data_IF_105001889807
#
_entry.id   IF_105001889807
#
_cell.length_a   1.000
_cell.length_b   1.000
_cell.length_c   1.000
_cell.angle_alpha   90.00
_cell.angle_beta   90.00
_cell.angle_gamma   90.00
#
_symmetry.space_group_name_H-M   'P 1'
#
loop_
_entity.id
_entity.type
_entity.pdbx_description
1 polymer ?
#
# COMPACT_ATOMS: atom_id res chain seq x y z
N UNK A 1 -6.38 -7.94 15.02
CA UNK A 1 -6.27 -9.46 15.59
C UNK A 1 -7.66 -9.76 15.64
N UNK A 2 -7.68 -11.26 15.21
CA UNK A 2 -8.95 -11.86 15.00
C UNK A 2 -9.26 -12.77 16.15
N UNK A 3 -10.82 -13.31 16.39
CA UNK A 3 -11.13 -14.49 16.82
C UNK A 3 -12.41 -15.08 16.51
N UNK A 4 -13.06 -16.00 17.22
CA UNK A 4 -14.40 -16.65 15.96
C UNK A 4 -15.41 -15.82 17.02
N UNK A 5 -16.46 -15.78 16.15
CA UNK A 5 -17.57 -15.01 17.06
C UNK A 5 -18.94 -15.50 15.72
N UNK A 6 -20.31 -15.09 16.96
CA UNK A 6 -21.62 -15.48 15.90
C UNK A 6 -21.82 -14.59 14.65
N UNK A 7 -21.40 -13.67 14.77
CA UNK A 7 -21.53 -12.52 13.42
C UNK A 7 -20.33 -11.93 12.50
N UNK A 8 -20.08 -11.13 11.88
CA UNK A 8 -18.72 -10.28 11.19
C UNK A 8 -19.18 -9.22 12.19
N UNK A 9 -18.03 -8.81 12.50
CA UNK A 9 -17.68 -7.27 13.13
C UNK A 9 -16.36 -7.31 12.91
N UNK A 10 -16.33 -5.84 13.04
CA UNK A 10 -14.76 -4.75 12.77
C UNK A 10 -15.02 -3.90 13.77
N UNK A 11 -13.69 -3.54 14.52
CA UNK A 11 -13.44 -2.32 15.58
C UNK A 11 -11.99 -1.81 15.50
N UNK A 12 -12.21 -0.83 15.74
CA UNK A 12 -10.85 0.00 15.53
C UNK A 12 -10.05 0.97 16.59
N UNK A 13 -8.87 0.61 16.92
CA UNK A 13 -8.14 1.15 17.66
C UNK A 13 -7.60 1.86 17.14
N UNK A 14 -7.22 3.58 17.37
CA UNK A 14 -6.68 4.31 16.48
C UNK A 14 -5.69 4.72 16.92
N UNK A 15 -4.63 5.50 16.98
CA UNK A 15 -3.59 5.89 17.25
C UNK A 15 -4.00 8.01 17.48
N UNK A 16 -4.06 8.36 18.54
CA UNK A 16 -5.01 9.77 18.58
C UNK A 16 -4.41 10.83 17.57
N UNK A 17 -3.47 10.47 16.82
CA UNK A 17 -3.15 11.37 15.69
C UNK A 17 -3.91 11.06 14.60
N UNK A 18 -4.21 10.02 14.28
CA UNK A 18 -4.62 9.23 12.88
C UNK A 18 -6.55 9.69 13.01
N UNK A 19 -6.77 10.18 11.61
CA UNK A 19 -8.40 10.46 11.70
C UNK A 19 -8.24 9.22 10.99
N UNK A 20 -9.30 8.35 11.70
CA UNK A 20 -9.98 6.99 11.00
C UNK A 20 -11.52 7.29 11.23
N UNK A 21 -12.05 8.54 11.10
CA UNK A 21 -13.76 8.64 11.00
C UNK A 21 -14.03 8.06 10.04
N UNK A 22 -13.54 8.37 8.60
CA UNK A 22 -14.37 7.44 7.40
C UNK A 22 -13.63 6.26 7.06
N UNK A 23 -13.41 5.58 7.64
CA UNK A 23 -12.94 3.99 7.98
C UNK A 23 -13.99 3.59 8.11
N UNK A 24 -14.67 2.75 7.09
CA UNK A 24 -16.05 2.03 7.10
C UNK A 24 -15.62 0.96 8.39
N UNK A 25 -17.39 0.41 8.43
CA UNK A 25 -16.33 -0.72 9.87
C UNK A 25 -18.14 -1.84 9.36
N UNK A 26 -18.51 -1.59 8.65
CA UNK A 26 -19.05 -2.42 7.54
C UNK A 26 -18.62 -2.83 6.49
N UNK A 27 -19.71 -4.25 6.14
CA UNK A 27 -18.81 -4.89 4.80
C UNK A 27 -18.26 -4.24 3.77
N UNK A 28 -17.76 -3.14 3.63
CA UNK A 28 -17.66 -1.19 2.52
C UNK A 28 -15.62 -1.62 2.96
N UNK A 29 -15.69 -2.49 4.28
CA UNK A 29 -14.38 -2.30 4.69
C UNK A 29 -13.48 -3.52 3.76
N UNK A 30 -12.35 -3.08 3.48
CA UNK A 30 -11.35 -4.37 3.00
C UNK A 30 -11.01 -5.00 3.52
N UNK A 31 -11.15 -5.73 5.05
CA UNK A 31 -10.63 -6.28 5.88
C UNK A 31 -11.51 -7.05 6.39
N UNK A 32 -12.63 -6.34 6.23
CA UNK A 32 -14.35 -7.69 6.35
C UNK A 32 -14.38 -8.08 4.81
N UNK A 33 -14.14 -7.73 3.72
CA UNK A 33 -14.27 -8.47 2.35
C UNK A 33 -12.91 -9.27 2.27
N UNK A 34 -11.81 -9.34 2.68
CA UNK A 34 -11.15 -10.31 2.56
C UNK A 34 -11.54 -11.36 3.57
N UNK A 35 -12.00 -11.33 5.12
CA UNK A 35 -12.48 -12.30 6.04
C UNK A 35 -13.49 -12.91 5.00
N UNK A 36 -14.36 -12.30 4.29
CA UNK A 36 -15.53 -12.89 3.83
C UNK A 36 -15.32 -13.62 2.35
N UNK A 37 -14.32 -13.12 1.43
CA UNK A 37 -13.51 -14.08 0.29
C UNK A 37 -12.91 -15.35 1.08
N UNK A 38 -12.21 -15.32 2.01
CA UNK A 38 -11.39 -16.58 2.46
C UNK A 38 -12.35 -17.81 3.20
N UNK A 39 -13.22 -16.90 3.52
CA UNK A 39 -14.50 -17.59 4.71
C UNK A 39 -15.10 -18.71 3.20
N UNK A 40 -15.51 -17.98 2.27
CA UNK A 40 -16.09 -18.42 0.88
C UNK A 40 -15.38 -19.16 0.00
N UNK A 41 -13.96 -19.15 0.04
CA UNK A 41 -13.45 -19.86 -0.71
C UNK A 41 -13.07 -21.84 -0.08
N UNK A 42 -13.16 -21.28 1.00
CA UNK A 42 -13.26 -22.73 1.75
C UNK A 42 -15.10 -23.06 1.99
N UNK A 43 -15.86 -22.33 1.61
CA UNK A 43 -17.59 -22.69 1.97
C UNK A 43 -17.53 -22.91 3.21
N UNK A 44 -17.21 -22.24 4.08
CA UNK A 44 -17.26 -22.04 5.41
C UNK A 44 -18.46 -21.18 6.16
N UNK A 45 -19.15 -21.76 6.83
CA UNK A 45 -20.22 -21.04 8.03
C UNK A 45 -19.88 -20.33 8.81
N UNK A 46 -18.21 -19.98 9.04
CA UNK A 46 -17.89 -19.25 9.99
C UNK A 46 -17.33 -17.63 10.16
N UNK A 47 -17.49 -16.95 11.18
CA UNK A 47 -17.61 -15.28 10.86
C UNK A 47 -16.68 -15.79 12.15
N UNK A 48 -16.34 -14.07 12.34
CA UNK A 48 -14.97 -13.35 13.21
C UNK A 48 -15.29 -11.92 13.36
N UNK A 49 -14.81 -11.76 14.85
CA UNK A 49 -14.63 -10.26 15.25
C UNK A 49 -13.24 -9.87 14.53
N UNK A 50 -12.61 -8.54 14.28
CA UNK A 50 -11.68 -8.38 13.14
C UNK A 50 -11.11 -7.20 14.60
N UNK A 51 -10.42 -7.28 14.87
CA UNK A 51 -9.32 -5.35 15.70
C UNK A 51 -8.74 -5.38 14.55
N UNK A 52 -8.36 -3.91 14.53
CA UNK A 52 -7.60 -3.81 13.62
C UNK A 52 -7.00 -2.18 14.59
N UNK A 53 -5.66 -2.30 14.87
CA UNK A 53 -5.05 -1.13 15.50
C UNK A 53 -4.25 -0.07 14.31
N UNK A 54 -4.63 0.59 13.93
CA UNK A 54 -4.94 1.49 13.02
C UNK A 54 -3.45 2.28 13.28
N UNK A 55 -2.10 2.30 12.72
CA UNK A 55 -1.17 3.19 13.32
C UNK A 55 -0.79 3.66 11.65
N UNK A 56 -1.31 3.53 10.59
CA UNK A 56 -1.35 4.51 9.00
C UNK A 56 -2.17 5.01 8.97
N UNK A 57 -1.47 6.14 8.51
CA UNK A 57 -3.07 7.68 7.82
C UNK A 57 -3.81 7.20 7.20
N UNK A 58 -4.58 7.26 6.72
CA UNK A 58 -6.07 6.87 5.87
C UNK A 58 -5.84 7.84 4.51
N UNK A 59 -5.56 7.56 3.34
CA UNK A 59 -5.22 8.59 2.09
C UNK A 59 -4.21 8.72 1.91
N UNK A 60 -3.13 8.25 3.08
CA UNK A 60 -2.03 8.44 2.95
C UNK A 60 -0.91 8.24 1.79
N UNK A 61 -1.39 7.55 1.01
CA UNK A 61 -0.42 6.45 -0.18
C UNK A 61 0.54 5.63 0.34
N UNK A 62 -0.11 5.03 1.32
CA UNK A 62 0.78 3.90 2.53
C UNK A 62 0.24 2.84 2.46
N UNK A 63 -1.14 2.50 1.63
CA UNK A 63 -1.47 1.06 1.58
C UNK A 63 -2.05 0.39 3.00
N UNK A 64 -2.50 1.27 3.63
CA UNK A 64 -2.43 0.74 5.44
C UNK A 64 -3.80 -0.12 4.97
N UNK A 65 -4.84 0.35 4.50
CA UNK A 65 -5.88 -0.80 4.21
C UNK A 65 -5.54 -2.13 3.04
N UNK A 66 -4.78 -2.04 1.94
CA UNK A 66 -4.22 -3.32 1.87
C UNK A 66 -3.70 -3.94 2.81
N UNK A 67 -2.42 -3.62 3.42
CA UNK A 67 -2.07 -4.47 5.00
C UNK A 67 -3.08 -4.76 6.05
N UNK A 68 -4.11 -4.19 5.85
CA UNK A 68 -4.87 -4.19 6.76
C UNK A 68 -5.82 -5.93 6.38
N UNK A 69 -6.07 -5.67 4.58
CA UNK A 69 -6.66 -6.71 4.37
C UNK A 69 -5.84 -8.32 4.06
N UNK A 70 -4.50 -7.89 4.08
CA UNK A 70 -3.30 -8.97 4.07
C UNK A 70 -3.38 -9.93 5.54
N UNK A 71 -3.20 -8.54 6.34
CA UNK A 71 -3.10 -9.43 7.36
C UNK A 71 -4.14 -10.01 8.04
N UNK A 72 -5.20 -9.62 7.51
CA UNK A 72 -6.73 -10.29 7.97
C UNK A 72 -6.86 -11.44 7.25
N UNK A 73 -6.39 -11.94 6.14
CA UNK A 73 -6.38 -12.89 5.26
C UNK A 73 -5.55 -14.44 5.94
N UNK A 74 -4.25 -13.91 6.09
CA UNK A 74 -3.11 -14.42 7.08
C UNK A 74 -3.85 -15.29 8.64
N UNK A 75 -4.08 -14.02 9.14
CA UNK A 75 -4.77 -14.29 10.29
C UNK A 75 -6.14 -15.29 10.73
N UNK A 76 -6.80 -14.95 9.77
CA UNK A 76 -8.19 -15.71 10.07
C UNK A 76 -7.74 -17.64 9.17
N UNK A 77 -6.35 -17.49 8.34
CA UNK A 77 -6.61 -19.05 7.59
C UNK A 77 -5.87 -19.74 9.09
N UNK A 78 -4.82 -18.80 9.38
CA UNK A 78 -4.54 -19.48 11.28
C UNK A 78 -5.29 -19.50 12.03
N UNK A 79 -6.08 -19.20 12.11
CA UNK A 79 -7.31 -19.10 13.31
C UNK A 79 -8.07 -20.45 12.81
N UNK A 80 -8.81 -20.22 11.44
CA UNK A 80 -9.19 -21.41 11.25
C UNK A 80 -8.56 -22.95 10.79
N UNK A 81 -7.39 -22.81 10.93
CA UNK A 81 -6.30 -24.37 10.62
C UNK A 81 -6.87 -24.33 8.68
N UNK A 82 -6.54 -23.44 7.91
CA UNK A 82 -7.46 -23.54 6.62
C UNK A 82 -6.23 -24.58 5.35
N UNK A 83 -5.36 -24.09 5.54
CA UNK A 83 -4.07 -24.29 4.75
C UNK A 83 -4.04 -23.94 3.58
N UNK A 84 -4.32 -22.50 3.26
CA UNK A 84 -4.82 -21.89 2.13
C UNK A 84 -3.61 -21.93 1.29
N UNK A 85 -3.23 -22.26 0.36
CA UNK A 85 -2.02 -22.31 -0.51
C UNK A 85 -1.56 -20.81 -0.94
N UNK A 86 -0.49 -19.98 -1.31
CA UNK A 86 0.38 -18.73 -1.53
C UNK A 86 -0.46 -18.75 -2.73
N UNK A 87 -0.65 -19.49 -3.55
CA UNK A 87 -1.42 -18.88 -4.82
C UNK A 87 -2.98 -18.80 -4.44
N UNK A 88 -3.39 -19.11 -4.13
CA UNK A 88 -5.18 -18.94 -3.40
C UNK A 88 -4.84 -17.99 -2.78
N UNK A 89 -4.42 -17.42 -1.95
CA UNK A 89 -4.18 -16.06 -1.16
C UNK A 89 -3.88 -15.39 -1.83
N UNK A 90 -2.36 -15.01 -2.83
CA UNK A 90 -2.45 -13.97 -3.91
C UNK A 90 -3.66 -13.37 -4.60
N UNK A 91 -4.02 -14.83 -5.62
CA UNK A 91 -5.75 -14.83 -5.93
C UNK A 91 -6.71 -14.01 -5.27
N UNK A 92 -7.44 -14.54 -4.32
CA UNK A 92 -7.89 -13.40 -3.38
C UNK A 92 -7.19 -12.37 -3.00
N UNK A 93 -6.08 -11.95 -2.97
CA UNK A 93 -5.49 -10.65 -2.45
C UNK A 93 -5.57 -9.54 -3.65
N UNK A 94 -5.59 -10.12 -5.05
CA UNK A 94 -5.29 -9.54 -6.27
C UNK A 94 -6.72 -9.25 -6.57
N UNK A 95 -7.93 -9.75 -6.31
CA UNK A 95 -9.49 -9.35 -6.15
C UNK A 95 -9.72 -8.48 -5.15
N UNK A 96 -8.79 -8.08 -4.09
CA UNK A 96 -9.39 -7.21 -3.08
C UNK A 96 -8.63 -5.78 -3.90
N UNK A 97 -7.56 -6.13 -4.43
CA UNK A 97 -6.89 -4.84 -4.57
C UNK A 97 -5.56 -4.81 -5.37
N UNK A 98 -5.17 -3.92 -6.03
CA UNK A 98 -3.45 -3.63 -6.89
C UNK A 98 -2.56 -4.20 -5.59
N UNK A 99 -2.40 -3.46 -4.44
CA UNK A 99 -1.64 -3.51 -3.14
C UNK A 99 -1.53 -4.48 -2.17
N UNK A 100 -2.62 -5.24 -1.92
CA UNK A 100 -2.79 -6.70 -1.01
C UNK A 100 -1.60 -7.34 -1.44
N UNK A 101 -1.50 -8.45 -2.65
CA UNK A 101 -0.70 -9.06 -3.17
C UNK A 101 0.68 -8.64 -2.63
N UNK A 102 1.20 -7.50 -2.81
CA UNK A 102 2.40 -6.88 -2.66
C UNK A 102 2.56 -7.20 -0.89
N UNK A 103 1.61 -6.27 0.01
CA UNK A 103 0.94 -6.71 1.46
C UNK A 103 1.75 -8.24 1.73
N UNK A 104 1.09 -9.27 1.22
CA UNK A 104 1.11 -10.69 1.82
C UNK A 104 2.62 -11.10 0.97
N UNK A 105 3.43 -10.57 0.49
CA UNK A 105 4.51 -11.15 -0.05
C UNK A 105 5.82 -10.22 0.69
N UNK A 106 5.50 -9.03 0.92
CA UNK A 106 6.40 -8.30 2.12
C UNK A 106 7.45 -7.91 1.17
N UNK A 107 9.04 -7.18 2.12
CA UNK A 107 9.53 -6.81 1.17
C UNK A 107 9.72 -6.09 0.21
N UNK A 108 10.59 -6.46 -0.74
CA UNK A 108 11.13 -5.08 -1.86
C UNK A 108 10.43 -6.09 -2.88
N UNK A 109 9.80 -5.41 -3.79
CA UNK A 109 9.12 -6.62 -5.56
C UNK A 109 8.60 -5.55 -6.48
N UNK A 110 8.73 -5.51 -7.60
CA UNK A 110 7.72 -5.23 -8.77
C UNK A 110 6.43 -5.58 -9.07
N UNK A 111 5.36 -5.27 -9.01
CA UNK A 111 3.60 -5.29 -9.01
C UNK A 111 4.00 -5.06 -11.04
N UNK A 112 3.45 -5.95 -11.47
CA UNK A 112 2.81 -6.25 -13.10
C UNK A 112 1.50 -5.80 -13.46
N UNK A 113 1.12 -5.86 -14.62
CA UNK A 113 -0.24 -6.12 -14.89
C UNK A 113 -0.88 -4.30 -14.20
N UNK A 114 -2.01 -4.39 -12.98
CA UNK A 114 -2.44 -3.45 -12.45
C UNK A 114 -1.50 -3.13 -11.27
N UNK A 115 -0.52 -3.72 -11.04
CA UNK A 115 -0.17 -3.83 -9.96
C UNK A 115 -0.10 -5.17 -8.75
N UNK A 116 -0.88 -5.96 -9.23
CA UNK A 116 -1.55 -6.81 -8.44
C UNK A 116 -0.27 -8.60 -8.94
N UNK A 117 0.36 -8.64 -9.69
CA UNK A 117 1.24 -9.21 -10.33
C UNK A 117 2.70 -9.46 -9.77
N UNK A 118 2.85 -9.61 -8.33
CA UNK A 118 3.99 -9.43 -7.90
C UNK A 118 4.61 -10.06 -7.64
N UNK A 119 6.57 -9.94 -8.06
CA UNK A 119 7.68 -10.62 -8.19
C UNK A 119 8.37 -9.86 -7.32
N UNK A 120 8.82 -10.35 -6.25
CA UNK A 120 10.22 -10.27 -5.18
C UNK A 120 11.11 -9.81 -6.11
N UNK A 121 11.78 -8.77 -5.29
CA UNK A 121 13.40 -8.20 -6.00
C UNK A 121 14.72 -8.51 -5.00
N UNK A 122 15.40 -8.79 -5.10
CA UNK A 122 16.67 -8.95 -4.40
C UNK A 122 17.10 -7.67 -4.05
N UNK A 123 17.12 -7.41 -2.58
CA UNK A 123 17.38 -6.38 -1.56
C UNK A 123 18.26 -6.45 -0.99
N UNK A 124 19.66 -5.97 -0.99
CA UNK A 124 20.37 -6.58 0.10
C UNK A 124 21.24 -4.92 0.96
N UNK A 125 20.12 -3.86 0.70
CA UNK A 125 20.02 -2.30 1.36
C UNK A 125 19.78 -2.97 2.96
N UNK A 126 20.01 -2.14 3.40
CA UNK A 126 19.47 -1.28 4.71
C UNK A 126 18.72 0.29 4.59
N UNK A 127 17.95 0.48 4.08
CA UNK A 127 17.30 1.73 3.38
C UNK A 127 16.39 2.47 4.50
N UNK A 128 16.72 3.85 5.27
CA UNK A 128 16.42 4.39 6.07
C UNK A 128 15.44 5.44 5.58
N UNK A 129 13.85 5.55 5.64
CA UNK A 129 13.18 6.40 5.31
C UNK A 129 12.87 7.41 6.43
N UNK A 130 12.15 8.51 6.20
CA UNK A 130 11.78 9.69 6.48
C UNK A 130 10.29 9.98 6.16
N UNK A 131 9.10 9.34 6.80
CA UNK A 131 7.74 9.68 6.63
C UNK A 131 7.81 10.79 6.74
N UNK A 132 7.30 12.12 5.77
CA UNK A 132 6.34 13.26 6.13
C UNK A 132 5.19 13.63 5.85
N UNK A 133 4.66 13.13 6.57
CA UNK A 133 3.00 12.80 6.58
C UNK A 133 2.13 14.41 6.22
N UNK A 134 0.97 14.51 5.68
CA UNK A 134 0.15 15.68 5.30
C UNK A 134 -0.81 15.31 6.29
N UNK A 135 -1.40 16.57 7.10
CA UNK A 135 -2.46 16.89 7.41
C UNK A 135 -4.33 16.69 6.77
N UNK A 136 -3.59 16.66 5.25
CA UNK A 136 -4.66 16.67 4.27
C UNK A 136 -4.23 15.98 3.15
N UNK A 137 -5.39 14.79 2.93
CA UNK A 137 -5.34 13.68 2.28
C UNK A 137 -5.33 13.85 1.22
N UNK A 138 -4.70 13.21 -0.11
CA UNK A 138 -5.02 13.38 -1.24
C UNK A 138 -5.94 12.14 -2.06
N UNK A 139 -6.85 12.21 -3.07
CA UNK A 139 -7.67 11.40 -3.55
C UNK A 139 -7.03 10.51 -4.95
N UNK A 140 -6.49 9.42 -4.44
CA UNK A 140 -6.01 8.34 -5.10
C UNK A 140 -6.91 8.69 -6.80
N UNK A 141 -8.55 8.13 -6.94
CA UNK A 141 -8.67 8.75 -8.17
C UNK A 141 -8.18 9.99 -8.65
N UNK A 142 -8.53 11.03 -8.38
CA UNK A 142 -8.08 12.32 -8.70
C UNK A 142 -6.48 12.92 -9.00
N UNK A 143 -5.82 11.80 -8.20
CA UNK A 143 -4.39 11.78 -8.93
C UNK A 143 -3.99 11.18 -10.41
N UNK A 144 -4.57 10.06 -10.47
CA UNK A 144 -4.74 9.62 -11.82
C UNK A 144 -5.36 10.27 -12.99
N UNK A 145 -6.73 10.76 -12.25
CA UNK A 145 -7.09 11.77 -13.72
C UNK A 145 -6.35 12.84 -13.85
N UNK A 146 -5.23 13.63 -12.84
CA UNK A 146 -4.39 14.84 -13.00
C UNK A 146 -3.15 14.15 -13.98
N UNK A 147 -3.19 12.91 -13.80
CA UNK A 147 -1.87 12.09 -14.36
C UNK A 147 -2.81 11.85 -15.82
N UNK A 148 -3.39 11.86 -16.02
CA UNK A 148 -4.01 11.28 -17.55
C UNK A 148 -4.16 12.56 -18.12
N UNK A 149 -4.81 13.48 -17.64
CA UNK A 149 -4.55 15.22 -18.15
C UNK A 149 -3.78 15.70 -18.40
N UNK A 150 -1.97 15.22 -17.83
CA UNK A 150 -0.91 15.59 -17.82
C UNK A 150 -0.30 15.09 -19.00
N UNK A 151 -0.65 13.30 -19.14
CA UNK A 151 0.10 12.69 -20.35
C UNK A 151 -0.60 12.37 -20.97
N UNK A 152 -0.90 13.05 -22.28
CA UNK A 152 -2.05 12.33 -23.48
C UNK A 152 -1.33 11.43 -24.59
N UNK A 153 -0.27 10.93 -24.03
CA UNK A 153 -0.29 9.81 -24.68
C UNK A 153 -0.46 7.86 -24.42
N UNK A 154 -1.37 7.45 -24.85
CA UNK A 154 -2.03 6.53 -24.32
C UNK A 154 -1.02 5.17 -24.80
N UNK A 155 0.04 5.40 -25.19
CA UNK A 155 0.90 4.57 -25.48
C UNK A 155 1.89 4.29 -24.21
N UNK A 156 2.15 5.37 -23.25
CA UNK A 156 3.07 5.27 -22.10
C UNK A 156 2.72 3.55 -21.47
N UNK A 157 4.10 3.05 -20.97
CA UNK A 157 4.16 2.33 -20.34
C UNK A 157 4.67 2.65 -19.14
N UNK A 158 4.47 2.25 -18.29
CA UNK A 158 5.05 2.41 -16.92
C UNK A 158 6.34 1.07 -16.74
N UNK A 159 7.30 1.90 -16.84
CA UNK A 159 8.70 1.33 -16.49
C UNK A 159 9.28 2.09 -15.10
N UNK A 160 9.93 1.22 -14.25
CA UNK A 160 10.51 1.48 -13.49
C UNK A 160 12.29 1.81 -14.09
N UNK A 161 13.02 2.72 -13.73
CA UNK A 161 14.49 3.20 -13.97
C UNK A 161 15.51 1.22 -14.08
N UNK A 162 16.11 1.13 -15.09
CA UNK A 162 16.69 0.05 -15.70
C UNK A 162 17.84 -0.19 -14.53
N UNK A 163 18.13 0.58 -13.85
CA UNK A 163 19.42 0.69 -12.83
C UNK A 163 18.74 0.00 -11.45
N UNK A 164 17.58 0.27 -11.19
CA UNK A 164 17.01 0.05 -9.56
C UNK A 164 17.71 -1.47 -9.13
N UNK A 165 16.99 -2.58 -10.17
CA UNK A 165 17.36 -3.81 -9.50
C UNK A 165 18.84 -3.78 -9.27
N UNK A 166 19.94 -3.22 -10.13
CA UNK A 166 22.05 -3.10 -9.25
C UNK A 166 21.81 -2.29 -8.42
N UNK A 167 20.49 -1.36 -8.40
CA UNK A 167 21.09 -0.11 -6.80
C UNK A 167 20.72 -0.99 -5.68
N UNK A 168 19.78 -1.68 -5.41
CA UNK A 168 19.13 -2.76 -4.34
C UNK A 168 19.93 -3.56 -4.04
N UNK A 169 20.12 -4.26 -5.07
CA UNK A 169 21.26 -5.41 -4.93
C UNK A 169 22.87 -5.18 -4.99
N UNK A 170 23.36 -3.57 -4.78
CA UNK A 170 24.49 -2.60 -4.41
C UNK A 170 24.29 -2.98 -2.94
N UNK A 171 22.86 -2.24 -1.94
CA UNK A 171 23.04 -2.11 -1.19
C UNK A 171 23.93 -0.66 -1.12
N UNK A 172 23.74 0.65 -1.69
CA UNK A 172 24.60 1.40 -1.56
C UNK A 172 23.24 2.39 -2.13
N UNK A 173 23.22 2.99 -0.76
CA UNK A 173 21.77 3.92 -0.83
C UNK A 173 22.08 5.48 -1.76
N UNK A 174 22.98 5.84 -2.26
CA UNK A 174 23.35 6.88 -3.39
C UNK A 174 23.20 6.09 -4.68
N UNK A 175 23.55 5.13 -4.82
CA UNK A 175 23.03 4.39 -6.45
C UNK A 175 21.52 4.07 -6.23
N UNK A 176 20.48 3.51 -5.26
CA UNK A 176 19.28 3.79 -5.02
C UNK A 176 18.58 5.03 -5.12
N UNK A 177 19.44 6.14 -4.37
CA UNK A 177 19.07 7.90 -4.29
C UNK A 177 18.86 8.52 -6.20
N UNK A 178 19.89 7.88 -6.98
CA UNK A 178 20.11 8.37 -8.33
C UNK A 178 18.82 8.00 -9.21
N UNK A 179 18.44 6.17 -8.94
CA UNK A 179 17.21 5.67 -10.11
C UNK A 179 15.63 5.26 -9.06
N UNK A 180 15.71 6.50 -8.22
CA UNK A 180 14.11 6.15 -7.49
C UNK A 180 12.90 7.61 -8.23
N UNK A 181 12.10 7.25 -8.55
CA UNK A 181 11.18 7.98 -9.44
C UNK A 181 9.55 7.46 -9.10
N UNK A 182 8.70 8.51 -8.80
CA UNK A 182 7.38 8.19 -9.05
C UNK A 182 6.90 9.38 -10.11
N UNK A 183 6.16 8.25 -10.96
CA UNK A 183 5.24 9.19 -11.90
C UNK A 183 4.41 9.91 -11.97
N UNK A 184 3.74 9.57 -10.18
CA UNK A 184 2.09 10.51 -9.87
C UNK A 184 2.77 11.75 -9.30
N UNK A 185 4.54 12.04 -8.90
CA UNK A 185 4.51 12.96 -8.60
C UNK A 185 4.59 14.40 -9.26
N UNK A 186 3.97 14.33 -10.62
CA UNK A 186 3.88 16.01 -10.95
C UNK A 186 2.43 15.95 -11.16
N UNK A 187 1.83 15.03 -11.17
CA UNK A 187 0.33 14.79 -10.86
C UNK A 187 0.22 15.28 -9.50
N UNK A 188 0.36 14.86 -8.28
CA UNK A 188 0.14 15.19 -7.28
C UNK A 188 0.33 16.52 -6.88
N UNK A 189 1.89 17.08 -7.20
CA UNK A 189 2.02 18.18 -7.02
C UNK A 189 1.28 19.36 -7.70
N UNK A 190 0.48 19.19 -8.78
CA UNK A 190 -0.35 20.10 -9.74
C UNK A 190 -1.48 20.46 -8.85
N UNK A 191 -2.22 19.31 -8.08
CA UNK A 191 -2.76 19.30 -7.43
C UNK A 191 -2.97 19.91 -5.99
N UNK A 192 -1.55 19.97 -5.27
CA UNK A 192 -0.98 19.92 -3.96
C UNK A 192 0.44 20.45 -4.44
N UNK A 193 0.14 21.91 -4.53
CA UNK A 193 1.74 23.02 -4.84
C UNK A 193 2.49 22.89 -3.75
N UNK A 194 2.14 22.56 -2.27
CA UNK A 194 2.94 22.75 -1.37
C UNK A 194 3.19 21.37 -1.28
N UNK A 195 3.05 20.48 -1.75
CA UNK A 195 4.01 18.92 -1.87
C UNK A 195 5.25 19.23 -2.46
N UNK A 196 5.90 20.43 -3.15
CA UNK A 196 6.75 20.71 -3.75
C UNK A 196 7.64 21.21 -2.68
N UNK A 197 7.23 22.23 -1.75
CA UNK A 197 8.24 22.72 -1.13
C UNK A 197 8.08 21.65 0.11
N UNK A 198 7.58 20.69 0.53
CA UNK A 198 8.04 19.48 1.43
C UNK A 198 8.90 19.24 1.04
N UNK A 199 8.95 18.56 0.09
CA UNK A 199 10.31 17.89 -1.16
C UNK A 199 11.57 18.59 -0.96
N UNK A 200 11.43 19.67 -1.23
CA UNK A 200 12.66 20.89 -1.30
C UNK A 200 13.30 21.25 0.13
N UNK A 201 12.79 21.18 0.52
CA UNK A 201 13.13 20.98 2.38
C UNK A 201 13.35 20.11 2.72
N UNK A 202 12.80 18.61 2.28
CA UNK A 202 13.44 17.36 2.92
C UNK A 202 14.93 17.19 1.96
N UNK A 203 15.07 17.79 1.45
CA UNK A 203 16.58 17.49 0.25
C UNK A 203 17.60 18.69 1.12
N UNK A 204 16.70 19.96 1.51
CA UNK A 204 17.68 20.92 1.77
C UNK A 204 18.36 20.42 2.99
N UNK A 205 17.50 19.81 3.81
CA UNK A 205 17.60 18.82 5.17
C UNK A 205 18.87 17.90 4.95
N UNK A 206 19.45 17.33 3.25
CA UNK A 206 20.33 16.30 3.85
C UNK A 206 19.58 15.09 3.24
N UNK A 207 18.53 14.80 3.30
CA UNK A 207 18.30 13.66 2.41
C UNK A 207 18.77 13.21 0.98
N UNK A 208 18.84 12.39 0.66
CA UNK A 208 19.76 11.77 -0.39
C UNK A 208 18.97 11.52 -1.83
N UNK A 209 17.42 11.20 -1.22
CA UNK A 209 16.27 11.78 -2.44
C UNK A 209 14.80 11.81 -1.34
N UNK A 210 14.11 12.57 -2.50
CA UNK A 210 12.69 12.47 -1.79
C UNK A 210 11.71 11.71 -2.64
N UNK A 211 10.57 11.04 -2.33
CA UNK A 211 10.21 9.95 -2.93
C UNK A 211 8.55 10.06 -2.48
N UNK A 212 7.55 10.28 -3.21
CA UNK A 212 6.32 10.66 -3.17
C UNK A 212 5.35 9.21 -3.01
N UNK A 213 4.96 8.94 -1.84
CA UNK A 213 4.28 7.85 -1.57
C UNK A 213 3.27 7.33 -2.35
N UNK A 214 3.17 6.49 -3.12
CA UNK A 214 1.87 6.10 -4.02
C UNK A 214 1.63 7.39 -5.04
N UNK A 215 0.08 7.50 -4.64
CA UNK A 215 -0.59 8.81 -4.99
C UNK A 215 -0.03 10.11 -4.15
N UNK A 216 0.72 9.68 -3.03
CA UNK A 216 0.72 10.77 -2.46
C UNK A 216 0.02 10.79 -1.01
N UNK A 217 -0.32 12.13 -0.21
CA UNK A 217 0.47 13.07 0.23
C UNK A 217 2.05 12.74 0.28
N UNK A 218 2.21 11.66 1.17
CA UNK A 218 3.06 11.55 1.93
C UNK A 218 4.62 11.19 1.02
N UNK A 219 5.85 12.00 1.63
CA UNK A 219 6.92 11.97 1.23
C UNK A 219 7.78 11.26 1.76
N UNK A 220 8.86 10.60 1.41
CA UNK A 220 9.57 9.27 1.82
C UNK A 220 11.17 10.12 1.68
#
# INVERSE_FOLDING_TARGET
TVADAESWSLTLETDPRIDASEVPLDDRNIALRAASSLSGLHGLDKTASIKISKGIPVAGGLAGGSADAAATLIALDRLWDLGTSDEELLTLAADLGSDVPFALIGGTAVGSGRGELVTPLEDNGEWWWVLVESDQGLSTPGVYAEFDRLNRDPGMQANYHPGLEAALRSGDPWQLADVLSNDLTPAACSLRPDLEQVRADGLASGALAALLSGSGPTWL
#
